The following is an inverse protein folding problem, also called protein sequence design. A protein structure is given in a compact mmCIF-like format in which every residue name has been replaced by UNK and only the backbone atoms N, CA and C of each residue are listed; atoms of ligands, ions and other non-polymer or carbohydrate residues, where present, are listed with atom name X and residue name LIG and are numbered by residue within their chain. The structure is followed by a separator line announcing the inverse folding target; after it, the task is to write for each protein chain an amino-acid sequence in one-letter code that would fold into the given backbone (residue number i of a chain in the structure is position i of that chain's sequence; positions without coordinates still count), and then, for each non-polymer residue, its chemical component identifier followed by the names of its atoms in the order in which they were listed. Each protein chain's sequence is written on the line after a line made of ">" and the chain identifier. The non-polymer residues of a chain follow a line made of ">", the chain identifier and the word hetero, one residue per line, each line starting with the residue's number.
data_IF_492357666228
#
_entry.id   IF_492357666228
#
_cell.length_a   1.000
_cell.length_b   1.000
_cell.length_c   1.000
_cell.angle_alpha   90.00
_cell.angle_beta   90.00
_cell.angle_gamma   90.00
#
_symmetry.space_group_name_H-M   'P 1'
#
loop_
_entity.id
_entity.type
_entity.pdbx_description
1 polymer ?
#
# COMPACT_ATOMS: atom_id res chain seq x y z
N UNK A 1 -17.42 -35.39 24.72
CA UNK A 1 -19.38 -35.34 25.27
C UNK A 1 -19.16 -33.93 24.64
N UNK A 2 -19.38 -33.18 24.00
CA UNK A 2 -20.23 -33.38 22.97
C UNK A 2 -21.33 -32.60 22.85
N UNK A 3 -21.39 -31.98 22.14
CA UNK A 3 -22.19 -30.75 21.58
C UNK A 3 -21.72 -30.44 20.15
N UNK A 4 -22.15 -30.99 18.80
CA UNK A 4 -21.64 -30.51 17.52
C UNK A 4 -23.13 -29.23 17.05
N UNK A 5 -21.83 -28.13 16.35
CA UNK A 5 -22.69 -26.96 16.36
C UNK A 5 -23.81 -26.81 15.85
N UNK A 6 -24.87 -26.78 16.22
CA UNK A 6 -26.26 -26.38 15.38
C UNK A 6 -26.50 -25.14 14.89
N UNK A 7 -26.46 -25.41 13.35
CA UNK A 7 -26.13 -24.20 12.50
C UNK A 7 -27.91 -23.12 12.71
N UNK A 8 -27.49 -21.69 13.36
CA UNK A 8 -28.45 -21.60 14.06
C UNK A 8 -29.44 -21.08 12.77
N UNK A 9 -30.82 -21.08 12.07
CA UNK A 9 -31.33 -20.39 11.73
C UNK A 9 -31.28 -19.07 11.02
N UNK A 10 -31.37 -18.72 9.91
CA UNK A 10 -31.10 -17.49 9.75
C UNK A 10 -32.54 -16.84 10.21
N UNK A 11 -32.63 -15.51 10.81
CA UNK A 11 -33.84 -15.13 10.86
C UNK A 11 -34.87 -14.68 9.91
N UNK A 12 -34.59 -14.41 9.08
CA UNK A 12 -34.76 -13.65 7.62
C UNK A 12 -35.32 -14.63 6.66
N UNK A 13 -34.56 -15.58 6.44
CA UNK A 13 -34.68 -16.57 5.56
C UNK A 13 -34.82 -17.84 5.97
N UNK A 14 -34.69 -18.32 6.92
CA UNK A 14 -34.33 -19.61 7.37
C UNK A 14 -33.27 -20.76 7.05
N UNK A 15 -32.53 -19.90 6.39
CA UNK A 15 -31.76 -20.77 5.82
C UNK A 15 -30.22 -20.98 6.94
N UNK A 16 -29.16 -21.77 6.73
CA UNK A 16 -28.32 -21.84 7.48
C UNK A 16 -27.39 -20.44 7.56
N UNK A 17 -26.54 -20.42 8.77
CA UNK A 17 -26.19 -18.80 9.73
C UNK A 17 -24.74 -19.73 10.11
N UNK A 18 -23.42 -19.20 9.24
CA UNK A 18 -22.01 -19.69 9.34
C UNK A 18 -21.80 -19.79 10.96
N UNK A 19 -21.37 -20.99 11.42
CA UNK A 19 -21.11 -21.48 12.65
C UNK A 19 -19.40 -21.00 13.09
N UNK A 20 -18.35 -20.27 12.71
CA UNK A 20 -17.47 -20.72 13.06
C UNK A 20 -17.45 -19.08 13.77
N UNK A 21 -16.94 -19.58 15.39
CA UNK A 21 -17.21 -18.56 16.54
C UNK A 21 -16.25 -17.70 16.43
N UNK A 22 -15.19 -17.63 15.58
CA UNK A 22 -14.07 -16.87 15.05
C UNK A 22 -14.04 -15.77 14.36
N UNK A 23 -15.72 -15.66 13.53
CA UNK A 23 -15.82 -15.22 12.82
C UNK A 23 -17.23 -14.51 12.59
N UNK A 24 -17.93 -13.46 12.09
CA UNK A 24 -19.01 -13.16 12.04
C UNK A 24 -20.23 -13.85 11.42
N UNK A 25 -21.01 -14.27 12.59
CA UNK A 25 -21.91 -15.32 11.81
C UNK A 25 -22.97 -14.88 10.81
N UNK A 26 -22.94 -15.22 9.75
CA UNK A 26 -24.17 -14.42 8.44
C UNK A 26 -24.78 -15.78 7.81
N UNK A 27 -25.93 -15.03 7.12
CA UNK A 27 -26.21 -16.40 6.05
C UNK A 27 -25.62 -15.91 4.74
N UNK A 28 -25.58 -16.90 3.89
CA UNK A 28 -25.12 -17.13 2.58
C UNK A 28 -25.87 -16.70 1.61
N UNK A 29 -27.46 -17.47 2.10
CA UNK A 29 -28.63 -17.21 1.19
C UNK A 29 -28.79 -15.96 1.23
N UNK A 30 -29.69 -15.22 2.16
CA UNK A 30 -30.31 -13.86 1.86
C UNK A 30 -29.05 -12.55 1.99
N UNK A 31 -27.89 -12.98 2.66
CA UNK A 31 -26.85 -12.07 3.39
C UNK A 31 -26.61 -11.49 4.39
N UNK A 32 -27.87 -11.84 5.02
CA UNK A 32 -28.17 -11.47 7.00
C UNK A 32 -26.79 -11.23 7.31
N UNK A 33 -26.67 -10.30 8.07
CA UNK A 33 -25.81 -10.14 9.19
C UNK A 33 -24.37 -9.60 8.53
N UNK A 34 -24.44 -10.03 6.85
CA UNK A 34 -22.77 -9.83 6.27
C UNK A 34 -21.98 -8.49 6.53
N UNK A 35 -22.69 -7.42 6.86
CA UNK A 35 -21.75 -6.37 7.22
C UNK A 35 -22.46 -6.05 8.87
N UNK A 36 -22.27 -6.46 10.34
CA UNK A 36 -22.31 -5.75 11.33
C UNK A 36 -21.78 -4.40 11.75
N UNK A 37 -20.72 -4.10 10.83
CA UNK A 37 -20.31 -2.56 11.05
C UNK A 37 -21.36 -1.50 11.27
N UNK A 38 -20.48 -0.11 11.64
CA UNK A 38 -21.22 0.83 11.43
C UNK A 38 -20.66 1.21 9.82
N UNK A 39 -21.27 1.87 9.08
CA UNK A 39 -20.73 2.22 7.56
C UNK A 39 -19.47 3.19 8.20
N UNK A 40 -18.34 2.64 7.22
CA UNK A 40 -17.53 3.78 7.67
C UNK A 40 -17.79 5.69 7.14
N UNK A 41 -17.48 6.06 8.03
CA UNK A 41 -17.53 7.75 7.78
C UNK A 41 -16.20 8.18 7.12
N UNK A 42 -17.15 8.48 5.40
CA UNK A 42 -15.76 8.50 4.31
C UNK A 42 -15.88 10.23 4.34
N UNK A 43 -15.11 11.23 4.16
CA UNK A 43 -14.97 12.40 3.63
C UNK A 43 -15.37 12.45 2.15
N UNK A 44 -15.68 13.28 1.76
CA UNK A 44 -16.51 13.44 0.76
C UNK A 44 -15.58 13.91 -0.75
N UNK A 45 -14.29 14.13 -0.41
CA UNK A 45 -13.26 14.41 -1.21
C UNK A 45 -12.72 12.46 -1.33
N UNK A 46 -12.51 12.16 -0.33
CA UNK A 46 -12.44 10.76 -0.61
C UNK A 46 -13.46 9.38 -0.97
N UNK A 47 -14.72 9.94 -0.82
CA UNK A 47 -15.58 9.49 -1.57
C UNK A 47 -15.49 9.47 -2.90
N UNK A 48 -14.90 10.47 -3.55
CA UNK A 48 -15.10 11.62 -4.95
C UNK A 48 -13.89 10.26 -5.40
N UNK A 49 -12.68 10.46 -4.92
CA UNK A 49 -11.24 10.00 -5.42
C UNK A 49 -11.34 8.06 -5.44
N UNK A 50 -12.58 7.70 -4.41
CA UNK A 50 -13.13 5.91 -4.56
C UNK A 50 -13.68 5.88 -5.38
N UNK A 51 -14.36 6.76 -6.10
CA UNK A 51 -15.69 6.46 -6.53
C UNK A 51 -15.19 6.54 -8.36
N UNK A 52 -13.71 7.49 -8.34
CA UNK A 52 -13.28 7.71 -9.58
C UNK A 52 -12.91 6.38 -10.15
N UNK A 53 -11.77 6.58 -8.43
CA UNK A 53 -10.65 5.17 -9.23
C UNK A 53 -11.46 3.92 -9.75
N UNK A 54 -12.71 3.81 -8.96
CA UNK A 54 -14.02 2.37 -9.26
C UNK A 54 -14.16 2.31 -11.19
N UNK A 55 -14.50 3.87 -11.71
CA UNK A 55 -15.03 3.84 -12.76
C UNK A 55 -13.84 3.70 -13.90
N UNK A 56 -13.08 4.28 -13.09
CA UNK A 56 -11.51 4.26 -14.47
C UNK A 56 -10.92 2.65 -14.19
N UNK A 57 -10.69 1.77 -13.19
CA UNK A 57 -10.49 0.84 -12.71
C UNK A 57 -11.64 -0.28 -13.86
N UNK A 58 -12.90 -0.29 -13.66
CA UNK A 58 -13.57 -1.33 -14.33
C UNK A 58 -13.50 -0.39 -15.79
N UNK A 59 -13.62 0.48 -16.35
CA UNK A 59 -13.18 0.73 -17.69
C UNK A 59 -11.60 0.19 -18.13
N UNK A 60 -11.22 0.18 -17.44
CA UNK A 60 -9.73 -0.22 -17.93
C UNK A 60 -9.43 -1.80 -17.76
N UNK A 61 -10.17 -2.42 -16.96
CA UNK A 61 -10.55 -3.90 -17.15
C UNK A 61 -11.16 -4.15 -17.95
N UNK A 62 -12.21 -3.51 -18.82
CA UNK A 62 -13.36 -3.81 -19.57
C UNK A 62 -12.38 -3.25 -21.24
N UNK A 63 -11.32 -2.63 -21.01
CA UNK A 63 -10.17 -2.84 -22.63
C UNK A 63 -9.21 -3.74 -22.75
N UNK A 64 -8.48 -4.37 -21.30
CA UNK A 64 -8.03 -5.47 -21.12
C UNK A 64 -8.63 -6.90 -21.53
N UNK A 65 -9.78 -6.68 -21.33
CA UNK A 65 -10.96 -7.80 -21.13
C UNK A 65 -11.22 -8.07 -22.92
N UNK A 66 -11.73 -6.87 -23.13
CA UNK A 66 -12.29 -6.91 -24.58
C UNK A 66 -11.24 -6.97 -25.70
N UNK A 67 -11.55 -7.31 -26.75
CA UNK A 67 -10.98 -7.03 -28.28
C UNK A 67 -11.04 -5.55 -29.35
N UNK A 68 -11.45 -4.97 -28.34
CA UNK A 68 -11.47 -3.19 -28.88
C UNK A 68 -10.04 -3.05 -28.54
N UNK A 69 -9.31 -2.97 -29.63
CA UNK A 69 -8.06 -2.01 -29.91
C UNK A 69 -8.21 -0.39 -29.37
N UNK A 70 -8.38 -0.42 -28.47
CA UNK A 70 -8.86 0.82 -27.75
C UNK A 70 -7.05 1.24 -27.85
N UNK A 71 -7.14 2.04 -29.19
CA UNK A 71 -5.66 2.89 -29.49
C UNK A 71 -5.18 3.21 -28.27
N UNK A 72 -3.72 2.87 -28.06
CA UNK A 72 -3.36 3.22 -27.03
C UNK A 72 -3.62 4.78 -26.70
N UNK A 73 -4.27 5.19 -25.84
CA UNK A 73 -4.60 6.31 -24.96
C UNK A 73 -3.24 6.55 -24.62
N UNK A 74 -2.47 7.46 -24.91
CA UNK A 74 -1.12 7.64 -24.59
C UNK A 74 -1.26 8.69 -24.56
N UNK A 75 -0.65 9.19 -23.98
CA UNK A 75 0.65 10.68 -23.53
C UNK A 75 0.08 11.85 -22.84
N UNK A 76 -1.24 12.65 -23.16
CA UNK A 76 -1.23 13.84 -22.71
C UNK A 76 -1.42 13.90 -21.06
N UNK A 77 -1.86 13.10 -20.51
CA UNK A 77 -2.05 13.17 -19.18
C UNK A 77 -0.79 12.34 -18.58
N UNK A 78 0.33 11.53 -19.39
CA UNK A 78 1.58 11.14 -18.60
C UNK A 78 2.37 12.90 -19.00
N UNK A 79 2.46 13.23 -19.84
CA UNK A 79 3.17 14.32 -20.58
C UNK A 79 3.06 15.85 -19.34
N UNK A 80 1.62 15.93 -18.80
CA UNK A 80 1.09 16.82 -18.82
C UNK A 80 1.65 16.58 -16.51
N UNK A 81 1.91 14.74 -16.75
CA UNK A 81 2.21 14.69 -15.11
C UNK A 81 3.17 14.94 -14.66
N UNK A 82 4.39 14.88 -16.34
CA UNK A 82 5.93 14.73 -16.23
C UNK A 82 6.10 16.64 -16.34
N UNK A 83 5.65 17.03 -17.21
CA UNK A 83 5.89 18.42 -17.12
C UNK A 83 5.46 18.84 -15.50
N UNK A 84 4.15 18.49 -14.85
CA UNK A 84 4.17 18.97 -13.50
C UNK A 84 4.88 18.79 -12.35
N UNK A 85 5.46 17.34 -12.65
CA UNK A 85 6.45 16.94 -11.55
C UNK A 85 7.71 17.61 -11.98
N UNK A 86 8.06 18.54 -13.10
CA UNK A 86 9.34 18.71 -13.55
C UNK A 86 8.88 20.34 -13.10
N UNK A 87 7.89 20.42 -12.67
CA UNK A 87 7.59 22.36 -12.61
C UNK A 87 7.34 21.96 -10.91
N UNK A 88 6.87 21.11 -10.15
CA UNK A 88 7.53 20.77 -8.74
C UNK A 88 8.95 20.99 -8.32
N UNK A 89 9.73 20.66 -9.58
CA UNK A 89 11.68 20.09 -9.13
C UNK A 89 12.19 21.30 -9.45
N UNK A 90 11.46 22.26 -10.45
CA UNK A 90 12.38 23.41 -11.16
C UNK A 90 11.60 24.75 -9.73
N UNK A 91 10.36 24.51 -9.12
CA UNK A 91 10.45 25.21 -7.90
C UNK A 91 11.35 25.64 -7.04
N UNK A 92 11.88 24.00 -6.85
CA UNK A 92 12.81 24.18 -5.55
C UNK A 92 14.08 24.66 -6.32
N UNK A 93 14.98 24.31 -7.48
CA UNK A 93 15.75 25.38 -8.12
C UNK A 93 15.85 26.81 -8.24
N UNK A 94 14.43 26.94 -8.08
CA UNK A 94 14.64 28.36 -8.51
C UNK A 94 14.49 29.58 -7.21
N UNK A 95 14.29 28.38 -5.89
CA UNK A 95 13.98 28.78 -4.41
C UNK A 95 15.67 28.76 -4.03
N UNK A 96 16.19 27.80 -4.79
CA UNK A 96 17.48 27.91 -4.46
C UNK A 96 18.45 28.88 -5.21
N UNK A 97 17.92 29.21 -6.58
CA UNK A 97 19.00 30.42 -7.46
C UNK A 97 18.90 31.48 -6.67
N UNK A 98 17.37 32.10 -6.11
CA UNK A 98 17.23 32.96 -5.08
C UNK A 98 17.90 32.97 -4.12
N UNK A 99 18.31 32.38 -3.22
CA UNK A 99 19.14 31.83 -2.09
C UNK A 99 20.43 32.64 -2.31
N UNK A 100 21.10 31.74 -3.67
CA UNK A 100 22.43 31.99 -4.21
C UNK A 100 22.45 33.87 -4.31
N UNK A 101 21.56 34.05 -5.26
CA UNK A 101 21.78 35.79 -5.51
C UNK A 101 21.16 36.47 -4.59
N UNK A 102 20.79 36.32 -3.54
CA UNK A 102 20.54 37.09 -2.82
C UNK A 102 22.37 36.92 -1.45
N UNK A 103 23.11 36.32 -1.88
CA UNK A 103 24.47 36.07 -1.12
C UNK A 103 25.61 36.93 -2.25
N UNK A 104 24.82 36.61 -3.52
CA UNK A 104 25.69 37.59 -4.58
C UNK A 104 25.42 38.81 -4.61
N UNK A 105 24.34 39.04 -4.31
CA UNK A 105 24.05 40.87 -4.47
C UNK A 105 24.09 41.16 -3.59
N UNK A 106 24.43 40.65 -2.12
CA UNK A 106 23.78 41.33 -0.85
C UNK A 106 24.57 42.09 -0.05
N UNK A 107 26.00 41.74 -0.15
CA UNK A 107 27.08 42.60 0.32
C UNK A 107 26.92 44.37 0.16
N UNK A 108 26.60 45.14 1.33
CA UNK A 108 27.29 44.76 2.49
C UNK A 108 25.14 45.22 3.45
N UNK A 109 24.62 44.94 2.35
CA UNK A 109 22.87 45.04 3.23
C UNK A 109 22.91 43.79 3.71
N UNK A 110 21.26 43.94 4.33
CA UNK A 110 20.62 42.34 5.32
C UNK A 110 20.14 41.43 4.33
N UNK A 111 20.33 41.72 3.02
CA UNK A 111 19.57 40.47 2.14
C UNK A 111 20.67 38.80 1.91
N UNK A 112 21.68 38.74 2.36
CA UNK A 112 21.96 37.38 3.19
C UNK A 112 20.95 36.76 4.36
N UNK A 113 20.64 37.48 4.60
CA UNK A 113 19.94 36.48 5.77
C UNK A 113 18.77 36.16 5.18
N UNK A 114 17.75 36.94 4.53
CA UNK A 114 16.94 36.33 3.61
C UNK A 114 17.48 34.77 2.21
N UNK A 115 18.87 35.06 1.78
CA UNK A 115 18.69 34.04 1.51
C UNK A 115 19.75 32.76 2.25
N UNK A 116 19.77 32.80 3.52
CA UNK A 116 19.38 31.68 4.64
C UNK A 116 18.46 31.15 4.83
N UNK A 117 17.63 32.17 4.90
CA UNK A 117 16.27 31.56 5.18
C UNK A 117 15.44 30.80 3.68
N UNK A 118 15.74 31.23 2.51
CA UNK A 118 15.48 30.93 1.54
C UNK A 118 16.25 29.68 0.83
N UNK A 119 17.88 29.54 1.73
CA UNK A 119 18.58 28.17 1.71
C UNK A 119 17.88 27.22 2.44
N UNK A 120 17.61 27.36 3.54
CA UNK A 120 16.62 26.88 4.45
C UNK A 120 15.35 25.94 4.23
N UNK A 121 14.44 27.07 3.24
CA UNK A 121 13.47 26.42 2.42
C UNK A 121 13.90 25.35 1.40
N UNK A 122 14.88 26.12 0.45
CA UNK A 122 15.21 25.02 -0.28
C UNK A 122 15.67 23.69 0.24
N UNK A 123 16.20 23.39 0.86
CA UNK A 123 16.85 22.46 1.79
C UNK A 123 15.55 21.51 1.60
N UNK A 124 14.57 22.11 3.14
CA UNK A 124 13.47 21.67 3.43
C UNK A 124 12.36 20.80 2.32
N UNK A 125 12.48 21.82 0.59
CA UNK A 125 11.95 21.39 -0.41
C UNK A 125 12.42 20.42 -1.51
N UNK A 126 13.78 19.71 -1.17
CA UNK A 126 14.71 19.08 -2.19
C UNK A 126 14.15 17.80 -2.06
N UNK A 127 14.17 17.48 -3.64
CA UNK A 127 13.69 16.45 -4.06
C UNK A 127 14.50 15.05 -2.61
N UNK A 128 13.44 14.36 -2.64
CA UNK A 128 13.48 12.72 -1.43
C UNK A 128 13.60 11.39 -2.16
N UNK A 129 14.86 11.20 -2.03
CA UNK A 129 14.52 9.37 -2.66
C UNK A 129 14.02 8.77 -1.47
N UNK A 130 13.75 7.51 -1.86
CA UNK A 130 12.85 6.32 -1.20
C UNK A 130 14.78 6.02 -0.07
N UNK A 131 14.27 5.58 1.20
CA UNK A 131 15.10 5.46 2.16
C UNK A 131 14.24 3.91 2.69
N UNK A 132 15.84 3.01 3.18
CA UNK A 132 15.65 1.68 4.01
C UNK A 132 15.12 2.33 5.18
N UNK A 133 13.87 1.43 5.39
CA UNK A 133 12.89 1.67 6.84
C UNK A 133 13.85 1.87 7.82
N UNK A 134 13.92 2.52 8.77
CA UNK A 134 14.93 2.41 9.99
C UNK A 134 14.34 1.29 11.11
N UNK A 135 13.66 0.78 11.29
CA UNK A 135 12.93 -0.14 12.16
C UNK A 135 13.21 -1.45 11.27
N UNK A 136 13.57 -1.58 9.94
CA UNK A 136 13.31 -2.82 9.66
C UNK A 136 14.73 -3.60 9.70
N UNK A 137 14.54 -4.87 9.97
CA UNK A 137 15.74 -5.96 9.87
C UNK A 137 15.99 -6.39 8.54
N UNK A 138 17.30 -5.66 8.03
CA UNK A 138 17.88 -5.93 6.71
C UNK A 138 18.63 -7.38 6.61
N UNK A 139 18.12 -7.64 5.42
CA UNK A 139 19.13 -9.03 5.23
C UNK A 139 19.90 -9.08 4.22
N UNK A 140 21.36 -9.59 4.15
CA UNK A 140 22.11 -9.37 2.99
C UNK A 140 22.26 -10.61 2.44
N UNK A 141 22.47 -10.32 1.12
CA UNK A 141 22.75 -11.71 0.18
C UNK A 141 23.48 -13.06 0.64
N UNK A 142 24.62 -12.75 1.62
CA UNK A 142 25.24 -13.56 2.54
C UNK A 142 24.34 -14.23 3.37
N UNK A 143 23.18 -13.91 4.13
CA UNK A 143 22.75 -14.09 5.03
C UNK A 143 21.29 -15.00 4.59
N UNK A 144 20.63 -14.51 3.50
CA UNK A 144 19.61 -15.32 3.25
C UNK A 144 19.73 -15.75 1.55
N UNK A 145 20.89 -16.64 1.22
CA UNK A 145 21.22 -16.93 -0.26
C UNK A 145 20.33 -17.32 -1.10
N UNK A 146 19.27 -18.40 -0.20
CA UNK A 146 18.57 -18.47 -1.25
C UNK A 146 17.33 -17.88 -1.39
N UNK A 147 16.81 -17.23 -0.53
CA UNK A 147 15.98 -15.77 -1.18
C UNK A 147 16.14 -15.32 -1.64
N UNK A 148 17.05 -14.81 -1.87
CA UNK A 148 17.71 -13.87 -2.96
C UNK A 148 17.90 -14.59 -4.14
N UNK A 149 18.22 -15.86 -4.22
CA UNK A 149 18.18 -16.77 -5.43
C UNK A 149 16.65 -16.59 -6.43
N UNK A 150 15.82 -17.00 -5.73
CA UNK A 150 14.36 -16.93 -5.63
C UNK A 150 13.96 -15.60 -6.08
N UNK A 151 14.29 -14.63 -5.51
CA UNK A 151 14.14 -13.25 -6.16
C UNK A 151 14.55 -13.14 -7.33
N UNK A 152 15.96 -13.15 -7.57
CA UNK A 152 16.58 -13.01 -8.86
C UNK A 152 16.16 -13.83 -10.29
N UNK A 153 15.43 -15.33 -9.59
CA UNK A 153 14.83 -16.42 -10.51
C UNK A 153 13.17 -15.62 -10.98
N UNK A 154 12.70 -14.99 -9.88
CA UNK A 154 11.22 -14.20 -10.17
C UNK A 154 11.62 -13.32 -10.91
N UNK A 155 12.68 -12.17 -10.76
CA UNK A 155 12.97 -11.21 -11.31
C UNK A 155 12.86 -11.36 -12.83
N UNK A 156 13.56 -12.20 -13.54
CA UNK A 156 14.18 -12.81 -14.93
C UNK A 156 12.59 -13.33 -14.99
N UNK A 157 11.95 -13.86 -14.54
CA UNK A 157 10.91 -14.18 -14.87
C UNK A 157 9.60 -13.23 -15.28
N UNK A 158 9.70 -12.46 -15.15
CA UNK A 158 9.14 -10.66 -14.69
C UNK A 158 9.57 -9.76 -15.94
N UNK A 159 11.18 -9.83 -15.94
CA UNK A 159 11.76 -9.10 -17.02
C UNK A 159 12.01 -7.85 -16.51
N UNK A 160 12.43 -7.99 -15.15
CA UNK A 160 13.36 -7.15 -13.78
C UNK A 160 14.38 -7.50 -13.55
N UNK A 161 14.89 -6.48 -13.19
CA UNK A 161 16.58 -6.54 -12.74
C UNK A 161 16.22 -6.95 -11.22
N UNK A 162 17.16 -8.08 -10.44
CA UNK A 162 17.33 -8.48 -8.99
C UNK A 162 17.32 -7.23 -8.29
N UNK A 163 16.84 -7.74 -6.50
CA UNK A 163 17.44 -6.87 -5.76
C UNK A 163 18.41 -6.69 -5.36
N UNK A 164 18.91 -5.62 -4.68
CA UNK A 164 20.19 -5.25 -3.73
C UNK A 164 19.78 -5.53 -2.44
N UNK A 165 19.16 -5.12 -1.57
CA UNK A 165 18.56 -5.46 -0.71
C UNK A 165 17.39 -5.46 -0.22
N UNK A 166 17.61 -6.86 0.73
CA UNK A 166 16.07 -7.41 1.50
C UNK A 166 15.96 -6.91 2.99
N UNK A 167 14.04 -6.27 2.69
CA UNK A 167 13.89 -5.72 4.59
C UNK A 167 12.93 -6.70 4.95
N UNK A 168 12.62 -7.01 6.28
CA UNK A 168 12.13 -7.47 6.85
C UNK A 168 11.00 -6.36 7.98
N UNK A 169 10.27 -6.21 7.96
CA UNK A 169 9.06 -5.18 9.12
C UNK A 169 8.15 -5.98 9.38
N UNK A 170 7.45 -5.25 10.27
CA UNK A 170 6.36 -5.94 11.26
C UNK A 170 4.76 -5.32 10.72
N UNK A 171 4.98 -5.26 9.30
CA UNK A 171 3.62 -4.69 8.57
C UNK A 171 2.56 -5.42 8.15
N UNK A 172 1.62 -5.38 7.53
CA UNK A 172 0.84 -6.44 7.18
C UNK A 172 1.08 -5.87 5.48
N UNK A 173 1.74 -6.37 4.64
CA UNK A 173 2.26 -5.26 3.31
C UNK A 173 3.81 -5.90 2.65
N UNK A 174 3.79 -6.03 1.28
CA UNK A 174 4.86 -6.06 0.86
C UNK A 174 5.11 -4.51 -0.45
N UNK A 175 6.26 -4.77 -0.19
CA UNK A 175 6.50 -3.52 -1.37
C UNK A 175 8.04 -3.49 -2.01
N UNK A 176 8.35 -3.89 -3.38
CA UNK A 176 9.52 -3.12 -4.33
C UNK A 176 9.72 -1.93 -4.56
N UNK A 177 10.81 -1.09 -4.19
CA UNK A 177 11.12 0.27 -4.60
C UNK A 177 12.99 0.30 -4.65
N UNK A 178 12.74 1.69 -5.39
CA UNK A 178 14.03 1.97 -5.94
C UNK A 178 14.39 2.91 -4.79
N UNK A 179 15.75 3.02 -4.00
CA UNK A 179 16.53 3.98 -2.75
C UNK A 179 17.37 4.24 -3.30
N UNK A 180 17.35 5.19 -2.42
CA UNK A 180 18.81 6.53 -2.60
C UNK A 180 19.13 6.80 -4.10
N UNK A 181 20.30 7.52 -4.55
CA UNK A 181 20.56 8.76 -5.39
C UNK A 181 21.02 7.10 -6.67
N UNK A 182 21.82 6.17 -6.25
CA UNK A 182 21.78 4.92 -7.48
C UNK A 182 20.84 4.42 -8.17
N UNK A 183 19.64 4.82 -7.19
CA UNK A 183 18.44 3.87 -7.82
C UNK A 183 18.79 1.96 -7.31
N UNK A 184 18.98 1.76 -6.10
CA UNK A 184 19.55 0.53 -5.85
C UNK A 184 17.99 -0.36 -5.56
N UNK A 185 17.57 -1.54 -5.82
CA UNK A 185 16.01 -2.13 -5.16
C UNK A 185 16.46 -2.75 -4.14
N UNK A 186 14.99 -2.41 -3.37
CA UNK A 186 15.07 -2.92 -1.82
C UNK A 186 13.42 -3.60 -2.12
N UNK A 187 13.55 -4.79 -1.32
CA UNK A 187 12.31 -5.79 -1.37
C UNK A 187 12.28 -5.48 0.28
N UNK A 188 10.31 -5.04 0.51
CA UNK A 188 10.55 -5.12 1.71
C UNK A 188 9.37 -6.56 2.25
N UNK A 189 9.61 -7.10 3.27
CA UNK A 189 8.75 -7.90 3.51
C UNK A 189 8.12 -7.84 4.72
N UNK A 190 6.79 -7.58 4.90
CA UNK A 190 6.21 -7.53 5.96
C UNK A 190 6.07 -9.10 6.87
N UNK A 191 6.60 -9.12 7.85
CA UNK A 191 6.36 -10.35 8.30
C UNK A 191 5.26 -11.33 8.36
N UNK A 192 4.08 -10.43 9.07
CA UNK A 192 3.00 -10.84 8.96
C UNK A 192 2.21 -11.26 7.70
N UNK A 193 2.58 -10.66 6.46
CA UNK A 193 1.83 -10.90 5.72
C UNK A 193 2.50 -12.13 5.10
N UNK A 194 4.21 -12.12 5.12
CA UNK A 194 4.93 -13.36 4.24
C UNK A 194 4.36 -14.40 4.91
N UNK A 195 4.53 -15.04 6.75
CA UNK A 195 4.07 -16.14 6.94
C UNK A 195 2.41 -16.29 7.18
N UNK A 196 1.78 -15.52 6.82
CA UNK A 196 0.15 -16.05 6.37
C UNK A 196 0.01 -16.83 4.88
N UNK A 197 1.08 -16.54 4.40
CA UNK A 197 0.65 -16.98 3.01
C UNK A 197 1.44 -18.68 2.33
N UNK A 198 0.89 -19.48 1.80
CA UNK A 198 1.70 -20.43 1.62
C UNK A 198 2.49 -20.34 0.30
N UNK A 199 3.99 -21.26 0.26
CA UNK A 199 4.36 -21.28 -0.92
C UNK A 199 3.72 -20.35 -2.68
N UNK A 200 3.02 -21.17 -3.10
CA UNK A 200 2.64 -20.62 -4.29
C UNK A 200 2.53 -19.27 -3.79
N UNK A 201 1.64 -18.65 -3.28
CA UNK A 201 1.24 -17.14 -3.13
C UNK A 201 1.70 -16.13 -2.59
N UNK A 202 3.25 -16.80 -1.81
CA UNK A 202 4.59 -16.10 -1.59
C UNK A 202 5.13 -15.93 -3.20
N UNK A 203 5.41 -16.80 -4.29
CA UNK A 203 5.56 -16.77 -5.21
C UNK A 203 4.42 -15.53 -6.13
N UNK A 204 3.70 -15.92 -6.17
CA UNK A 204 2.81 -14.65 -6.45
C UNK A 204 3.20 -13.21 -6.18
N UNK A 205 2.80 -13.32 -4.53
CA UNK A 205 3.39 -12.20 -3.78
C UNK A 205 4.53 -11.33 -4.32
N UNK A 206 5.72 -12.18 -4.41
CA UNK A 206 7.39 -11.68 -4.96
C UNK A 206 7.31 -11.33 -6.42
N UNK A 207 6.25 -12.10 -7.50
CA UNK A 207 5.91 -11.68 -8.76
C UNK A 207 5.43 -10.56 -8.98
N UNK A 208 4.64 -10.09 -8.08
CA UNK A 208 3.71 -8.71 -8.49
C UNK A 208 4.57 -7.79 -7.37
N UNK A 209 5.22 -7.57 -6.63
CA UNK A 209 6.30 -6.54 -6.27
C UNK A 209 6.70 -6.22 -7.10
N UNK A 210 7.42 -7.25 -8.01
CA UNK A 210 9.34 -6.71 -8.76
C UNK A 210 8.05 -6.51 -9.95
N UNK A 211 6.71 -6.91 -10.53
CA UNK A 211 6.69 -6.48 -12.00
C UNK A 211 5.94 -5.06 -11.59
N UNK A 212 6.33 -3.87 -10.97
CA UNK A 212 5.83 -2.54 -10.62
C UNK A 212 7.26 -1.95 -11.22
N UNK A 213 8.45 -2.73 -11.63
CA UNK A 213 9.63 -1.91 -12.00
C UNK A 213 9.87 -2.80 -13.74
N UNK A 214 8.98 -3.69 -13.96
CA UNK A 214 9.44 -4.33 -15.59
C UNK A 214 8.21 -3.32 -16.32
N UNK A 215 6.96 -2.90 -15.57
CA UNK A 215 6.03 -2.63 -16.51
C UNK A 215 5.63 -1.04 -16.53
N UNK A 216 6.73 -0.47 -16.81
CA UNK A 216 6.84 1.41 -16.67
C UNK A 216 5.49 1.75 -16.38
N UNK A 217 5.62 0.99 -14.32
CA UNK A 217 4.64 2.50 -13.70
C UNK A 217 5.39 4.08 -13.76
N UNK A 218 4.60 4.55 -14.07
CA UNK A 218 5.34 6.23 -14.22
C UNK A 218 5.67 6.67 -12.67
N UNK A 219 4.50 5.96 -11.41
CA UNK A 219 4.86 6.56 -9.98
C UNK A 219 6.11 5.96 -9.98
N UNK A 220 6.47 4.62 -9.84
CA UNK A 220 7.87 4.45 -9.85
C UNK A 220 9.25 4.87 -10.83
N UNK A 221 8.57 5.66 -11.57
CA UNK A 221 10.02 6.39 -11.84
C UNK A 221 10.29 7.79 -11.28
N UNK A 222 11.66 8.14 -11.82
CA UNK A 222 12.42 8.95 -10.70
C UNK A 222 11.77 10.03 -10.65
N UNK A 223 11.51 10.91 -11.76
CA UNK A 223 10.79 12.64 -11.61
C UNK A 223 9.65 12.21 -10.91
N UNK A 224 8.59 11.27 -11.36
CA UNK A 224 7.27 11.87 -10.69
C UNK A 224 7.26 10.94 -9.36
N UNK A 225 7.67 9.91 -9.33
CA UNK A 225 8.60 9.51 -7.78
C UNK A 225 8.76 10.16 -7.12
N UNK A 226 9.67 10.94 -7.10
CA UNK A 226 10.02 12.12 -5.97
C UNK A 226 9.89 13.07 -6.21
N UNK A 227 8.68 13.61 -7.14
CA UNK A 227 7.72 14.81 -7.24
C UNK A 227 6.48 14.58 -6.26
N UNK A 228 5.84 13.47 -5.99
CA UNK A 228 5.03 12.66 -5.08
C UNK A 228 5.43 12.83 -3.60
N UNK A 229 6.74 12.46 -3.65
CA UNK A 229 7.49 12.19 -2.71
C UNK A 229 7.59 13.84 -1.50
N UNK A 230 8.17 14.70 -2.68
CA UNK A 230 8.21 16.23 -1.94
C UNK A 230 6.70 16.59 -1.83
N UNK A 231 5.88 16.45 -2.99
CA UNK A 231 4.31 16.81 -2.59
C UNK A 231 4.00 16.43 -1.31
N UNK A 232 4.07 14.69 -0.76
CA UNK A 232 3.62 14.56 0.43
C UNK A 232 4.09 15.40 1.53
N UNK A 233 5.99 15.46 1.36
CA UNK A 233 6.44 15.69 3.21
C UNK A 233 6.21 17.45 2.97
N UNK A 234 6.00 18.05 1.93
CA UNK A 234 5.51 19.01 1.95
C UNK A 234 3.67 19.59 2.28
N UNK A 235 2.87 18.58 2.27
CA UNK A 235 1.88 18.52 2.95
C UNK A 235 1.52 18.20 4.46
N UNK A 236 2.43 17.57 4.70
CA UNK A 236 2.40 17.03 6.04
C UNK A 236 3.44 18.32 7.06
N UNK A 237 4.60 19.29 6.64
CA UNK A 237 5.15 20.35 6.75
C UNK A 237 4.19 21.60 6.69
N UNK A 238 3.35 21.61 5.84
CA UNK A 238 2.30 22.62 5.98
C UNK A 238 1.20 22.74 6.14
N UNK A 239 0.42 21.25 7.05
CA UNK A 239 -0.60 20.92 7.90
C UNK A 239 -0.32 22.04 8.59
N UNK A 240 -1.74 22.49 8.83
CA UNK A 240 -2.44 23.72 9.63
C UNK A 240 -2.35 22.58 11.38
N UNK A 241 -1.68 23.14 12.43
CA UNK A 241 -1.87 22.51 13.78
C UNK A 241 -2.84 23.37 14.41
N UNK A 242 -4.04 22.73 14.61
CA UNK A 242 -5.24 23.68 15.65
C UNK A 242 -4.92 24.14 17.11
N UNK A 243 -4.06 24.15 17.54
CA UNK A 243 -4.31 24.45 18.59
C UNK A 243 -3.17 24.87 19.32
N UNK A 244 -3.19 25.98 19.19
CA UNK A 244 -2.77 27.72 19.65
C UNK A 244 -3.58 28.70 19.72
N UNK A 245 -3.31 30.09 19.91
CA UNK A 245 -3.60 31.19 20.06
C UNK A 245 -3.14 32.38 18.84
N UNK A 246 -2.01 31.79 18.64
CA UNK A 246 -1.25 31.99 17.57
C UNK A 246 -1.33 31.37 16.30
N UNK A 247 -2.54 30.50 16.02
CA UNK A 247 -2.47 29.78 14.88
C UNK A 247 -3.72 30.88 13.87
N UNK A 248 -4.33 32.08 14.36
CA UNK A 248 -4.50 32.61 13.15
C UNK A 248 -3.76 33.35 12.21
N UNK A 249 -2.43 33.99 12.26
CA UNK A 249 -1.74 34.38 11.76
C UNK A 249 -0.78 33.14 10.86
N UNK A 250 -0.96 32.18 11.38
CA UNK A 250 0.14 31.39 10.94
C UNK A 250 -1.19 30.51 10.19
N UNK A 251 -1.95 30.16 10.72
CA UNK A 251 -3.33 29.81 9.59
C UNK A 251 -3.24 30.39 8.24
N UNK A 252 -3.15 31.77 8.05
CA UNK A 252 -3.39 32.71 6.86
C UNK A 252 -2.22 32.35 6.29
N UNK A 253 -1.00 32.72 6.80
CA UNK A 253 0.21 32.56 5.98
C UNK A 253 0.18 30.92 5.58
N UNK A 254 0.09 29.64 5.92
CA UNK A 254 0.74 28.42 5.77
C UNK A 254 -0.31 27.96 4.86
N UNK A 255 -1.84 28.38 5.02
CA UNK A 255 -3.19 27.38 4.18
C UNK A 255 -3.24 27.77 2.94
N UNK A 256 -2.86 29.18 2.37
CA UNK A 256 -2.37 29.08 0.94
C UNK A 256 -1.82 28.25 0.54
N UNK A 257 -0.28 28.66 0.56
CA UNK A 257 0.75 26.98 0.31
C UNK A 257 0.31 25.68 0.29
N UNK A 258 -0.11 25.60 1.41
CA UNK A 258 -0.60 23.83 1.82
C UNK A 258 -1.71 23.65 1.07
N UNK A 259 -2.85 24.90 0.49
CA UNK A 259 -3.77 24.25 -0.67
C UNK A 259 -3.19 24.11 -1.85
N UNK A 260 -2.47 25.06 -2.37
CA UNK A 260 -1.14 24.75 -3.28
C UNK A 260 -0.87 23.42 -3.41
N UNK A 261 -0.51 23.21 -2.06
CA UNK A 261 0.44 21.32 -2.31
C UNK A 261 -0.38 20.52 -2.20
N UNK A 262 -1.67 20.76 -1.62
CA UNK A 262 -2.54 19.57 -1.92
C UNK A 262 -3.51 19.68 -3.51
N UNK A 263 -3.48 20.83 -3.91
CA UNK A 263 -3.98 20.79 -5.40
C UNK A 263 -2.94 20.36 -6.17
N UNK A 264 -1.84 20.79 -6.25
CA UNK A 264 -0.77 19.79 -6.92
C UNK A 264 -0.58 18.35 -6.66
N UNK A 265 -0.49 17.60 -5.53
CA UNK A 265 -0.45 16.29 -4.95
C UNK A 265 -1.73 15.58 -5.59
N UNK A 266 -3.17 16.25 -5.40
CA UNK A 266 -3.94 15.52 -5.88
C UNK A 266 -4.17 15.65 -7.68
N UNK A 267 -3.74 17.06 -8.04
CA UNK A 267 -3.64 16.78 -9.56
C UNK A 267 -2.61 15.94 -10.11
N UNK A 268 -1.54 15.83 -9.36
CA UNK A 268 -0.52 14.58 -10.14
C UNK A 268 -0.99 13.41 -9.55
N UNK A 269 -1.49 12.90 -8.63
CA UNK A 269 -1.98 11.31 -8.10
C UNK A 269 -3.29 11.17 -9.31
N UNK A 270 -4.13 12.19 -9.76
CA UNK A 270 -4.81 11.76 -10.53
C UNK A 270 -4.54 12.00 -12.09
N UNK A 271 -3.49 12.34 -12.66
CA UNK A 271 -2.62 12.13 -13.60
C UNK A 271 -2.32 10.80 -13.90
N UNK A 272 -1.75 10.32 -12.86
CA UNK A 272 -1.13 9.07 -12.74
C UNK A 272 -2.03 7.92 -12.40
N UNK A 273 -3.45 8.18 -11.79
CA UNK A 273 -4.50 6.92 -11.50
C UNK A 273 -4.21 5.87 -12.63
N UNK A 274 -4.55 6.32 -13.78
CA UNK A 274 -4.72 5.29 -15.12
C UNK A 274 -3.18 4.61 -15.22
N UNK A 275 -2.17 5.13 -15.17
CA UNK A 275 -1.09 4.08 -15.19
C UNK A 275 -0.69 3.45 -13.76
N UNK A 276 -1.37 4.21 -12.97
CA UNK A 276 -1.00 3.10 -11.76
C UNK A 276 -2.13 1.82 -11.61
N UNK A 277 -3.62 1.69 -11.75
CA UNK A 277 -4.16 1.30 -12.18
C UNK A 277 -3.94 -0.06 -13.00
N UNK A 278 -3.21 0.40 -14.17
CA UNK A 278 -2.65 -0.14 -15.32
C UNK A 278 -2.00 -1.17 -15.28
N UNK A 279 -0.96 -0.85 -14.09
CA UNK A 279 0.18 -1.33 -14.06
C UNK A 279 0.24 -2.56 -12.51
N UNK A 280 -0.96 -2.35 -11.59
CA UNK A 280 -1.49 -3.06 -11.10
C UNK A 280 -2.19 -4.54 -11.57
N UNK A 281 -2.74 -4.27 -12.52
CA UNK A 281 -3.77 -5.09 -13.43
C UNK A 281 -2.15 -5.86 -14.42
N UNK A 282 -1.36 -5.37 -14.69
CA UNK A 282 0.01 -6.35 -14.89
C UNK A 282 1.01 -6.91 -13.95
N UNK A 283 0.71 -6.43 -12.99
CA UNK A 283 1.73 -7.06 -11.71
C UNK A 283 0.80 -8.31 -11.33
N UNK A 284 -0.35 -7.94 -11.38
CA UNK A 284 -1.15 -9.45 -11.19
C UNK A 284 -1.14 -10.37 -11.97
N UNK A 285 -1.55 -9.91 -13.42
CA UNK A 285 -0.72 -10.80 -14.46
C UNK A 285 0.74 -11.76 -14.55
N UNK A 286 1.57 -10.49 -13.71
CA UNK A 286 2.86 -11.42 -13.41
C UNK A 286 2.90 -12.36 -12.24
N UNK A 287 2.05 -12.11 -11.34
CA UNK A 287 1.83 -12.83 -10.17
C UNK A 287 1.54 -14.29 -10.62
N UNK A 288 0.46 -13.99 -11.46
CA UNK A 288 -0.29 -15.40 -12.18
C UNK A 288 0.64 -16.32 -12.93
N UNK A 289 1.55 -15.45 -13.68
CA UNK A 289 2.51 -16.34 -14.66
C UNK A 289 3.46 -16.62 -13.98
N UNK A 290 4.21 -16.11 -12.81
CA UNK A 290 5.13 -16.77 -11.81
C UNK A 290 4.79 -17.78 -11.19
N UNK A 291 3.80 -17.85 -10.61
CA UNK A 291 3.17 -18.99 -9.60
C UNK A 291 2.07 -19.89 -10.59
N UNK A 292 0.63 -19.23 -10.56
CA UNK A 292 -0.70 -19.50 -11.06
C UNK A 292 -1.39 -18.75 -10.51
N UNK A 293 -2.69 -18.87 -11.67
CA UNK A 293 -4.22 -17.93 -11.61
C UNK A 293 -4.48 -17.82 -10.27
N UNK A 294 -4.57 -19.11 -9.82
CA UNK A 294 -5.13 -19.81 -8.41
C UNK A 294 -4.31 -18.92 -7.54
N UNK A 295 -3.13 -19.40 -7.30
CA UNK A 295 -2.31 -18.79 -6.68
C UNK A 295 -2.60 -17.25 -6.30
N UNK A 296 -1.94 -16.53 -7.24
CA UNK A 296 -2.85 -15.11 -7.13
C UNK A 296 -3.84 -14.47 -7.22
N UNK A 297 -5.06 -15.50 -7.21
CA UNK A 297 -6.31 -15.25 -6.46
C UNK A 297 -6.59 -15.75 -5.21
N UNK A 298 -5.79 -16.38 -4.58
CA UNK A 298 -5.63 -16.75 -3.12
C UNK A 298 -4.64 -15.79 -2.45
N UNK A 299 -4.20 -15.34 -2.89
CA UNK A 299 -2.90 -14.13 -2.41
C UNK A 299 -4.11 -13.18 -2.19
N UNK A 300 -4.83 -12.59 -3.16
CA UNK A 300 -5.99 -11.41 -3.16
C UNK A 300 -6.89 -11.56 -2.25
N UNK A 301 -7.07 -12.67 -1.90
CA UNK A 301 -8.60 -13.22 -0.62
C UNK A 301 -7.74 -13.21 0.54
N UNK A 302 -6.38 -13.61 0.61
CA UNK A 302 -5.55 -13.62 1.75
C UNK A 302 -5.13 -12.15 2.19
N UNK A 303 -4.43 -11.43 1.83
CA UNK A 303 -4.91 -9.95 1.89
C UNK A 303 -5.94 -9.07 2.22
N UNK A 304 -7.26 -9.88 1.96
CA UNK A 304 -8.74 -9.14 2.27
C UNK A 304 -8.96 -9.83 4.22
N UNK A 305 -7.97 -10.49 4.20
CA UNK A 305 -8.08 -11.13 6.05
C UNK A 305 -7.33 -10.68 6.80
N UNK A 306 -6.04 -10.79 6.04
CA UNK A 306 -4.58 -10.65 6.86
C UNK A 306 -4.93 -9.45 7.88
N UNK A 307 -5.35 -8.11 7.70
CA UNK A 307 -5.70 -7.13 8.67
C UNK A 307 -6.45 -7.37 9.54
N UNK A 308 -7.47 -7.77 9.99
CA UNK A 308 -8.46 -8.49 10.55
C UNK A 308 -7.62 -9.62 11.14
N UNK A 309 -6.82 -10.61 10.40
CA UNK A 309 -5.95 -11.51 11.51
C UNK A 309 -4.96 -11.34 11.99
N UNK A 310 -4.76 -10.35 11.54
CA UNK A 310 -3.42 -9.95 12.51
C UNK A 310 -3.24 -8.91 14.02
N UNK A 311 -4.54 -7.80 13.77
CA UNK A 311 -4.97 -7.32 14.16
C UNK A 311 -5.99 -7.89 15.67
N UNK A 312 -6.58 -9.51 15.28
CA UNK A 312 -7.35 -10.28 16.02
C UNK A 312 -6.07 -10.53 17.15
N UNK A 313 -5.17 -11.37 16.36
CA UNK A 313 -3.86 -12.11 17.00
C UNK A 313 -3.32 -10.78 17.93
N UNK A 314 -2.93 -9.77 17.47
CA UNK A 314 -2.48 -8.72 18.06
C UNK A 314 -2.92 -8.34 19.86
N UNK A 315 -4.21 -8.29 19.32
CA UNK A 315 -5.39 -8.02 20.53
C UNK A 315 -5.34 -9.53 21.87
N UNK A 316 -5.21 -10.38 21.06
CA UNK A 316 -4.84 -11.67 22.01
C UNK A 316 -3.80 -12.17 22.74
N UNK A 317 -2.77 -11.55 22.19
CA UNK A 317 -1.41 -11.74 22.61
C UNK A 317 -1.38 -10.11 23.31
N UNK A 318 -1.80 -9.40 23.49
CA UNK A 318 -1.97 -8.43 24.81
C UNK A 318 -2.76 -8.42 25.89
N UNK A 319 -3.88 -9.70 25.87
CA UNK A 319 -4.26 -9.73 27.00
C UNK A 319 -3.48 -11.26 27.29
N UNK A 320 -3.06 -12.01 26.74
CA UNK A 320 -2.02 -12.97 27.73
C UNK A 320 -0.77 -12.42 28.30
N UNK A 321 -0.25 -11.50 27.57
CA UNK A 321 0.75 -10.34 28.01
C UNK A 321 0.27 -9.75 29.05
N UNK A 322 -1.15 -9.33 29.15
CA UNK A 322 -1.24 -8.65 30.68
C UNK A 322 -1.51 -9.61 31.42
N UNK A 323 -2.23 -10.59 31.15
CA UNK A 323 -2.34 -11.64 32.30
C UNK A 323 -1.12 -12.45 33.08
N UNK A 324 0.27 -12.39 32.32
CA UNK A 324 1.53 -12.82 32.33
C UNK A 324 2.22 -11.84 33.15
N UNK A 325 2.03 -10.55 32.53
CA UNK A 325 2.50 -8.93 33.76
C UNK A 325 1.92 -9.17 35.23
N UNK A 326 0.84 -9.29 34.96
CA UNK A 326 0.35 -9.46 36.36
C UNK A 326 0.74 -10.44 37.25
N UNK A 327 1.36 -11.92 36.64
CA UNK A 327 2.91 -12.45 37.42
C UNK A 327 3.97 -12.49 37.12
N UNK A 328 4.48 -11.56 35.94
CA UNK A 328 5.91 -11.39 36.08
C UNK A 328 6.45 -9.96 36.73
N UNK A 329 5.54 -9.02 36.99
CA UNK A 329 6.16 -7.74 37.56
C UNK A 329 6.80 -8.06 38.67
N UNK A 330 7.08 -9.19 39.22
CA UNK A 330 7.82 -9.61 40.37
C UNK A 330 9.11 -9.88 39.21
N UNK A 331 9.78 -9.98 38.45
CA UNK A 331 11.06 -10.45 37.58
C UNK A 331 11.13 -10.00 36.19
N UNK A 332 12.29 -8.68 36.09
CA UNK A 332 12.16 -8.26 34.89
C UNK A 332 13.16 -8.33 33.59
N UNK A 333 12.14 -9.94 32.95
CA UNK A 333 12.93 -10.82 31.61
C UNK A 333 12.25 -9.92 30.27
N UNK A 334 13.05 -9.64 29.56
CA UNK A 334 12.76 -9.63 28.20
C UNK A 334 11.90 -11.30 27.51
N UNK A 335 11.00 -10.99 26.39
CA UNK A 335 10.49 -12.05 25.82
C UNK A 335 11.37 -12.83 25.75
N UNK A 336 11.26 -14.35 25.12
CA UNK A 336 11.84 -15.31 25.02
C UNK A 336 11.64 -15.19 23.45
N UNK A 337 12.92 -15.74 22.51
CA UNK A 337 12.62 -15.40 20.80
C UNK A 337 11.48 -17.07 20.80
N UNK A 338 11.81 -17.69 21.65
CA UNK A 338 10.69 -18.73 21.34
C UNK A 338 9.41 -18.53 21.57
N UNK A 339 8.55 -17.05 22.15
CA UNK A 339 7.53 -16.63 21.68
C UNK A 339 7.16 -15.82 20.60
N UNK A 340 8.14 -15.29 20.07
CA UNK A 340 8.22 -14.74 18.54
C UNK A 340 7.86 -15.76 16.94
N UNK A 341 8.94 -17.06 17.11
CA UNK A 341 8.50 -18.35 16.77
C UNK A 341 6.99 -18.53 16.79
N UNK A 342 6.58 -18.94 17.95
CA UNK A 342 5.06 -18.91 18.44
C UNK A 342 4.39 -18.28 17.90
N UNK A 343 4.24 -16.77 17.82
CA UNK A 343 3.35 -15.57 17.44
C UNK A 343 3.12 -16.60 16.00
N UNK A 344 4.43 -15.98 14.86
CA UNK A 344 3.91 -16.73 13.46
C UNK A 344 3.57 -17.41 13.44
N UNK A 345 3.76 -18.98 14.14
CA UNK A 345 3.13 -19.94 14.02
C UNK A 345 1.80 -20.26 14.15
N UNK A 346 1.74 -18.92 15.03
CA UNK A 346 -0.28 -19.03 15.14
C UNK A 346 -0.87 -18.20 14.39
N UNK A 347 0.05 -17.25 13.63
CA UNK A 347 -0.77 -16.33 12.88
C UNK A 347 -0.85 -17.21 11.12
N UNK A 348 0.32 -18.40 10.67
CA UNK A 348 0.53 -19.02 9.75
C UNK A 348 -1.24 -19.89 9.74
N UNK A 349 -1.09 -20.63 11.26
CA UNK A 349 -2.27 -21.70 11.37
C UNK A 349 -3.44 -21.10 11.60
N UNK A 350 -3.77 -19.65 11.84
CA UNK A 350 -5.09 -18.64 11.74
C UNK A 350 -5.58 -18.74 10.44
N UNK A 351 -4.34 -17.96 9.39
CA UNK A 351 -4.67 -17.86 7.91
C UNK A 351 -4.85 -19.19 7.46
N UNK A 352 -4.18 -20.45 7.76
CA UNK A 352 -4.65 -21.62 7.29
C UNK A 352 -6.17 -22.54 7.40
N UNK A 353 -6.42 -21.99 8.73
CA UNK A 353 -7.82 -22.27 9.37
C UNK A 353 -8.80 -21.16 8.98
N UNK A 354 -8.71 -20.20 8.38
CA UNK A 354 -9.88 -19.35 7.75
C UNK A 354 -10.76 -20.10 6.86
N UNK A 355 -11.90 -20.34 7.30
CA UNK A 355 -13.51 -20.87 6.45
C UNK A 355 -13.49 -20.27 5.08
N UNK A 356 -13.73 -20.85 4.23
CA UNK A 356 -14.23 -20.34 2.62
C UNK A 356 -15.45 -19.62 2.99
N UNK A 357 -15.96 -19.91 3.45
CA UNK A 357 -17.27 -19.15 4.24
C UNK A 357 -17.17 -17.45 4.62
N UNK A 358 -16.02 -17.20 5.29
CA UNK A 358 -15.13 -15.74 5.42
C UNK A 358 -14.63 -15.51 4.82
N UNK A 359 -14.40 -16.31 3.68
CA UNK A 359 -13.17 -15.32 2.15
C UNK A 359 -14.78 -15.23 1.63
N UNK A 360 -15.68 -15.79 1.12
CA UNK A 360 -16.64 -15.57 0.90
C UNK A 360 -17.39 -13.58 1.36
N UNK A 361 -17.39 -14.56 2.37
CA UNK A 361 -18.05 -13.32 3.27
C UNK A 361 -17.36 -11.58 2.65
N UNK A 362 -16.20 -11.85 2.78
CA UNK A 362 -15.00 -10.88 2.32
C UNK A 362 -15.11 -10.28 1.49
N UNK A 363 -15.10 -11.23 -0.02
CA UNK A 363 -15.05 -10.90 -1.42
C UNK A 363 -16.43 -10.35 -1.84
N UNK A 364 -17.90 -10.91 -1.07
CA UNK A 364 -19.14 -9.86 -1.19
C UNK A 364 -18.89 -8.39 -0.35
N UNK A 365 -17.87 -7.88 0.49
CA UNK A 365 -18.31 -7.05 0.93
C UNK A 365 -16.51 -6.28 0.15
N UNK A 366 -16.11 -6.86 -0.26
CA UNK A 366 -15.19 -5.95 -0.56
C UNK A 366 -15.82 -5.23 -2.90
N UNK A 367 -16.87 -6.32 -2.88
CA UNK A 367 -17.64 -5.72 -4.13
C UNK A 367 -18.45 -4.96 -3.36
N UNK A 368 -19.32 -4.53 -2.76
CA UNK A 368 -19.96 -3.59 -2.03
C UNK A 368 -19.61 -2.11 -1.57
N UNK A 369 -18.46 -2.45 -0.90
CA UNK A 369 -17.45 -1.05 -0.45
C UNK A 369 -16.46 -0.56 -1.20
N UNK A 370 -16.07 -1.51 -2.19
CA UNK A 370 -14.81 -1.53 -3.24
C UNK A 370 -13.40 -1.44 -2.31
N UNK A 371 -13.48 -2.25 -1.71
CA UNK A 371 -11.86 -2.55 -0.90
C UNK A 371 -10.91 -2.34 -1.83
N UNK A 372 -9.82 -1.75 -1.17
CA UNK A 372 -8.58 -1.43 -1.83
C UNK A 372 -7.75 -1.28 -0.23
N UNK A 373 -6.25 -2.23 -1.08
CA UNK A 373 -5.15 -2.17 0.02
C UNK A 373 -4.73 -0.66 0.33
N UNK A 374 -5.16 0.46 -0.62
CA UNK A 374 -4.69 2.06 -0.66
C UNK A 374 -5.28 2.28 -1.46
N UNK A 375 -5.29 4.00 -1.70
CA UNK A 375 -5.80 4.94 -2.61
C UNK A 375 -5.10 4.78 -3.81
N UNK A 376 -4.14 3.79 -4.21
CA UNK A 376 -3.61 3.60 -5.95
C UNK A 376 -3.80 2.09 -6.49
N UNK A 377 -4.30 1.22 -5.12
CA UNK A 377 -5.02 0.19 -5.87
C UNK A 377 -5.87 0.26 -6.74
N UNK A 378 -6.32 -0.31 -7.65
CA UNK A 378 -7.61 -0.73 -8.09
C UNK A 378 -8.67 -1.59 -7.04
N UNK A 379 -10.10 -1.87 -7.28
CA UNK A 379 -10.47 -2.93 -6.21
C UNK A 379 -10.66 -4.01 -6.16
N UNK A 380 -10.21 -5.00 -5.18
CA UNK A 380 -9.78 -6.20 -5.03
C UNK A 380 -10.61 -7.15 -6.05
N UNK A 381 -11.79 -6.82 -5.65
CA UNK A 381 -12.93 -7.61 -6.93
C UNK A 381 -12.70 -7.30 -8.25
N UNK A 382 -12.32 -6.58 -8.93
CA UNK A 382 -11.79 -6.65 -10.52
C UNK A 382 -10.69 -6.69 -10.39
N UNK A 383 -9.23 -6.87 -9.76
CA UNK A 383 -8.08 -7.05 -9.69
C UNK A 383 -8.77 -8.67 -10.01
N UNK A 384 -9.24 -9.50 -9.49
CA UNK A 384 -10.01 -10.94 -9.46
C UNK A 384 -10.34 -11.23 -10.34
N UNK A 385 -11.59 -10.73 -10.63
CA UNK A 385 -12.07 -10.73 -11.97
C UNK A 385 -11.12 -11.09 -13.42
N UNK A 386 -10.47 -10.03 -13.15
CA UNK A 386 -9.10 -9.83 -14.31
C UNK A 386 -8.36 -10.87 -14.37
N UNK A 387 -7.84 -11.61 -13.21
CA UNK A 387 -6.88 -13.40 -13.07
C UNK A 387 -7.89 -13.99 -13.50
N UNK A 388 -8.87 -14.11 -13.19
CA UNK A 388 -10.33 -15.37 -13.57
C UNK A 388 -10.62 -15.19 -15.04
N UNK A 389 -10.25 -13.96 -15.52
CA UNK A 389 -11.00 -13.73 -16.68
C UNK A 389 -9.94 -14.55 -17.97
N UNK A 390 -8.30 -14.23 -17.07
CA UNK A 390 -7.43 -14.89 -18.24
C UNK A 390 -7.13 -14.34 -19.12
N UNK A 391 -6.00 -14.42 -19.95
CA UNK A 391 -5.22 -13.70 -21.03
C UNK A 391 -6.46 -13.64 -21.96
N UNK A 392 -6.66 -12.40 -22.47
CA UNK A 392 -7.07 -12.25 -23.93
C UNK A 392 -7.09 -13.26 -24.92
N UNK A 393 -7.96 -13.55 -25.28
CA UNK A 393 -7.61 -15.11 -26.13
C UNK A 393 -6.49 -14.30 -27.16
N UNK A 394 -5.35 -15.13 -27.98
CA UNK A 394 -4.55 -14.62 -28.77
C UNK A 394 -5.58 -14.88 -30.31
#
# INVERSE_FOLDING_TARGET
>A
MGDAASGRACPECGGEVTADARFVGWCPACEWNIDPGEPEEVDRREAVRRARAQRCGGELLAELLGTEQAAPRREPSARLALALGLAVHALTFVVLGLAVWCFAAGWPSALPFVGLLLLALAWGLRPRFARVPEDAVLLRRTEAPELYGLVDEIAAAVGTRGVDLIAIDGEVNASAMRYGVRGRMLLTLGLPLWESLGPEQRLALLGHELAHHAHGDTRHGRVLGTALRSLETWDYYLAPDGHSARAWLNTLVFRPPWWLVRALHSGLTRLCLRSSLRAEYLADRSAARVASTRAATELLDQILVADAAFAALGLENAKAARVVVGSRAARGQRPEPAAERSLWDRLAAFAASVPETEYERRRRLAVRHGHRVDSTHPPTHLRREALLAGPPRQ
#
